data_IF_150621852451
#
_entry.id   IF_150621852451
#
_cell.length_a   1.000
_cell.length_b   1.000
_cell.length_c   1.000
_cell.angle_alpha   90.00
_cell.angle_beta   90.00
_cell.angle_gamma   90.00
#
_symmetry.space_group_name_H-M   'P 1'
#
loop_
_entity.id
_entity.type
_entity.pdbx_description
1 polymer ?
#
# COMPACT_ATOMS: atom_id res chain seq x y z
N UNK A 1 -3.89 10.02 9.86
CA UNK A 1 -5.18 8.97 10.32
C UNK A 1 -6.13 9.37 9.90
N UNK A 2 -7.06 7.91 9.16
CA UNK A 2 -7.92 8.35 8.60
C UNK A 2 -9.54 8.56 10.18
N UNK A 3 -10.16 9.47 9.37
CA UNK A 3 -11.18 9.71 10.31
C UNK A 3 -12.32 8.17 10.93
N UNK A 4 -11.97 8.14 12.10
CA UNK A 4 -12.82 7.16 12.85
C UNK A 4 -14.07 7.35 13.62
N UNK A 5 -14.55 6.38 14.36
CA UNK A 5 -16.46 6.67 13.88
C UNK A 5 -16.39 5.66 15.20
N UNK A 6 -16.32 6.81 17.09
CA UNK A 6 -16.72 5.70 18.04
C UNK A 6 -17.93 5.28 18.18
N UNK A 7 -17.51 4.06 17.71
CA UNK A 7 -19.60 3.54 18.70
C UNK A 7 -19.58 2.87 19.84
N UNK A 8 -20.73 3.15 20.62
CA UNK A 8 -21.02 2.07 21.56
C UNK A 8 -21.07 0.87 21.08
N UNK A 9 -20.74 -0.52 21.74
CA UNK A 9 -21.39 -1.46 21.08
C UNK A 9 -21.96 -2.52 22.67
N UNK A 10 -22.81 -2.89 22.42
CA UNK A 10 -23.51 -3.68 23.24
C UNK A 10 -23.25 -5.07 23.14
N UNK A 11 -22.89 -5.72 24.52
CA UNK A 11 -22.09 -7.04 24.97
C UNK A 11 -22.60 -8.05 24.83
N UNK A 12 -24.14 -7.64 24.88
CA UNK A 12 -25.01 -8.86 25.20
C UNK A 12 -26.28 -8.97 23.52
N UNK A 13 -25.98 -8.32 22.47
CA UNK A 13 -26.60 -8.45 21.79
C UNK A 13 -26.22 -7.73 19.76
N UNK A 14 -24.53 -7.31 20.09
CA UNK A 14 -23.46 -6.86 19.38
C UNK A 14 -24.31 -5.55 18.36
N UNK A 15 -25.72 -5.29 18.87
CA UNK A 15 -25.73 -3.85 18.89
C UNK A 15 -24.97 -2.82 19.18
N UNK A 16 -24.76 -1.40 17.69
CA UNK A 16 -24.06 -0.49 17.26
C UNK A 16 -24.34 0.41 17.41
N UNK A 17 -24.08 1.83 18.07
CA UNK A 17 -24.59 3.32 17.69
C UNK A 17 -23.74 4.70 18.21
N UNK A 18 -24.47 5.40 18.22
CA UNK A 18 -23.84 6.50 18.92
C UNK A 18 -24.80 7.47 19.40
N UNK A 19 -24.09 8.24 20.91
CA UNK A 19 -24.73 9.27 21.06
C UNK A 19 -25.31 10.86 20.44
N UNK A 20 -24.75 10.79 19.56
CA UNK A 20 -25.35 11.91 18.63
C UNK A 20 -27.07 12.02 18.08
N UNK A 21 -27.73 13.22 18.34
CA UNK A 21 -29.26 13.26 18.30
C UNK A 21 -29.01 13.94 17.47
N UNK A 22 -30.05 13.48 16.20
CA UNK A 22 -30.13 14.07 15.26
C UNK A 22 -31.59 14.77 15.00
N UNK A 23 -31.30 16.16 14.72
CA UNK A 23 -32.23 17.08 15.12
C UNK A 23 -33.36 17.42 14.23
N UNK A 24 -32.54 16.92 12.72
CA UNK A 24 -33.18 17.45 11.30
C UNK A 24 -33.82 16.18 10.25
N UNK A 25 -33.89 16.43 8.97
CA UNK A 25 -34.23 15.40 8.32
C UNK A 25 -33.11 14.27 7.93
N UNK A 26 -33.66 13.34 8.77
CA UNK A 26 -32.15 12.12 8.49
C UNK A 26 -32.28 11.18 7.63
N UNK A 27 -31.20 11.65 6.65
CA UNK A 27 -30.83 10.42 5.76
C UNK A 27 -29.78 9.70 5.95
N UNK A 28 -30.41 8.70 6.29
CA UNK A 28 -29.32 7.66 6.89
C UNK A 28 -28.98 6.34 5.70
N UNK A 29 -27.68 6.34 5.65
CA UNK A 29 -27.05 5.62 4.61
C UNK A 29 -26.11 4.38 5.15
N UNK A 30 -26.23 3.46 4.49
CA UNK A 30 -25.39 1.99 4.92
C UNK A 30 -23.91 2.12 4.89
N UNK A 31 -23.05 2.23 5.55
CA UNK A 31 -21.77 1.91 5.83
C UNK A 31 -21.40 0.43 6.60
N UNK A 32 -19.75 0.11 5.80
CA UNK A 32 -19.66 -0.90 6.88
C UNK A 32 -18.46 -0.53 7.28
N UNK A 33 -17.84 -0.33 8.16
CA UNK A 33 -16.84 -0.26 9.58
C UNK A 33 -16.23 -1.60 9.90
N UNK A 34 -15.07 -1.50 10.56
CA UNK A 34 -13.96 -2.42 11.36
C UNK A 34 -13.39 -1.72 11.94
N UNK A 35 -13.16 -2.39 13.16
CA UNK A 35 -12.53 -1.99 14.24
C UNK A 35 -11.18 -0.96 14.11
N UNK A 36 -10.74 0.24 14.12
CA UNK A 36 -9.34 1.03 14.38
C UNK A 36 -8.26 -0.35 14.19
N UNK A 37 -7.82 -0.79 15.30
CA UNK A 37 -6.84 -1.65 15.74
C UNK A 37 -6.92 -2.90 14.18
N UNK A 38 -7.66 -3.25 13.14
CA UNK A 38 -7.50 -3.69 11.95
C UNK A 38 -7.20 -2.39 10.90
N UNK A 39 -7.06 -1.73 11.19
CA UNK A 39 -6.65 -0.36 10.27
C UNK A 39 -5.25 -0.29 10.95
N UNK A 40 -5.14 0.13 12.10
CA UNK A 40 -3.67 0.05 12.64
C UNK A 40 -2.71 -0.97 12.10
N UNK A 41 -2.74 -2.07 12.29
CA UNK A 41 -2.36 -3.44 11.92
C UNK A 41 -1.75 -3.39 10.26
N UNK A 42 -2.58 -2.66 9.72
CA UNK A 42 -2.73 -2.25 7.84
C UNK A 42 -1.68 -1.12 7.81
N UNK A 43 -2.01 -0.11 8.85
CA UNK A 43 -0.87 1.00 8.45
C UNK A 43 0.72 0.54 8.67
N UNK A 44 0.84 -0.27 9.95
CA UNK A 44 2.42 -0.73 10.08
C UNK A 44 2.77 -1.58 9.59
N UNK A 45 1.93 -2.27 8.70
CA UNK A 45 2.11 -3.31 7.88
C UNK A 45 2.85 -2.11 6.46
N UNK A 46 2.03 -1.22 6.02
CA UNK A 46 2.34 0.32 5.05
C UNK A 46 3.67 0.90 5.22
N UNK A 47 3.89 0.66 6.80
CA UNK A 47 5.32 1.60 7.36
C UNK A 47 6.20 0.84 6.99
N UNK A 48 5.99 -0.63 7.14
CA UNK A 48 7.13 -1.29 7.03
C UNK A 48 7.85 -1.62 5.74
N UNK A 49 6.55 -1.48 4.61
CA UNK A 49 6.53 -1.61 3.33
C UNK A 49 6.74 -0.37 2.72
N UNK A 50 7.23 0.49 2.96
CA UNK A 50 7.87 1.78 2.65
C UNK A 50 9.34 1.55 1.98
N UNK A 51 10.13 1.45 2.65
CA UNK A 51 11.76 1.29 2.45
C UNK A 51 11.98 0.99 1.15
N UNK A 52 11.41 -0.26 1.09
CA UNK A 52 11.67 -1.12 -0.39
C UNK A 52 11.54 -0.74 -1.97
N UNK A 53 10.23 0.01 -1.61
CA UNK A 53 9.97 1.09 -2.56
C UNK A 53 10.64 2.44 -3.07
N UNK A 54 11.19 2.65 -1.90
CA UNK A 54 12.24 3.77 -1.94
C UNK A 54 13.40 3.78 -2.41
N UNK A 55 13.95 2.63 -2.10
CA UNK A 55 15.16 2.06 -2.15
C UNK A 55 15.26 1.65 -3.65
N UNK A 56 14.00 1.11 -4.65
CA UNK A 56 13.52 0.62 -6.13
C UNK A 56 13.51 1.55 -6.98
N UNK A 57 12.53 2.55 -6.72
CA UNK A 57 12.23 3.75 -6.69
C UNK A 57 13.45 4.59 -7.55
N UNK A 58 14.22 4.77 -6.92
CA UNK A 58 15.58 5.32 -6.85
C UNK A 58 16.82 4.50 -7.98
N UNK A 59 16.71 3.17 -7.57
CA UNK A 59 17.12 1.91 -8.25
C UNK A 59 16.72 2.31 -9.93
N UNK A 60 15.55 2.23 -10.17
CA UNK A 60 14.99 2.17 -11.65
C UNK A 60 14.80 3.39 -12.28
N UNK A 61 14.87 4.68 -11.53
CA UNK A 61 15.45 5.95 -11.99
C UNK A 61 16.63 5.60 -12.37
N UNK A 62 17.75 6.05 -11.72
CA UNK A 62 18.95 5.42 -11.91
C UNK A 62 19.21 4.42 -13.20
N UNK A 63 18.89 3.44 -13.29
CA UNK A 63 18.98 2.76 -14.45
C UNK A 63 18.07 3.35 -16.03
N UNK A 64 16.99 3.88 -15.56
CA UNK A 64 16.28 4.82 -16.41
C UNK A 64 17.08 5.95 -17.42
N UNK A 65 18.10 6.39 -16.78
CA UNK A 65 19.11 7.13 -16.79
C UNK A 65 20.86 6.89 -17.33
N UNK A 66 20.55 6.06 -17.32
CA UNK A 66 21.98 5.03 -17.95
C UNK A 66 21.78 5.01 -19.12
N UNK A 67 22.22 5.63 -20.16
CA UNK A 67 22.62 6.31 -21.68
C UNK A 67 23.47 5.43 -21.66
N UNK A 68 23.80 4.41 -22.40
CA UNK A 68 24.84 3.74 -22.80
C UNK A 68 25.91 4.64 -23.65
N UNK A 69 26.98 4.98 -23.25
CA UNK A 69 27.71 5.97 -24.48
C UNK A 69 28.17 5.29 -25.71
N UNK A 70 28.07 6.09 -26.43
CA UNK A 70 27.88 5.10 -28.37
C UNK A 70 28.39 4.15 -28.29
N UNK A 71 28.03 2.86 -28.33
CA UNK A 71 28.30 1.87 -28.71
C UNK A 71 28.42 0.64 -26.62
N UNK A 72 27.09 0.71 -26.15
CA UNK A 72 27.41 -0.16 -24.95
C UNK A 72 28.50 -1.32 -24.83
N UNK A 73 29.35 -0.60 -23.42
CA UNK A 73 30.64 -1.94 -23.73
C UNK A 73 30.35 -2.87 -22.50
N UNK A 74 31.65 -4.30 -22.65
CA UNK A 74 31.26 -4.92 -21.44
C UNK A 74 31.47 -4.32 -20.11
N UNK A 75 32.19 -3.67 -19.92
CA UNK A 75 32.49 -2.38 -18.70
C UNK A 75 31.39 -1.82 -18.62
N UNK A 76 30.80 -1.12 -19.28
CA UNK A 76 29.22 -1.12 -18.98
C UNK A 76 27.99 -1.54 -18.76
N UNK A 77 27.60 -3.15 -19.04
CA UNK A 77 27.51 -4.15 -18.65
C UNK A 77 27.60 -4.44 -17.35
N UNK A 78 29.27 -4.37 -17.24
CA UNK A 78 29.20 -5.35 -15.71
C UNK A 78 29.18 -4.26 -14.33
N UNK A 79 29.42 -2.88 -14.66
CA UNK A 79 28.88 -1.83 -14.03
C UNK A 79 27.49 -1.56 -13.66
N UNK A 80 26.41 -2.09 -14.84
CA UNK A 80 24.81 -2.48 -14.62
C UNK A 80 24.95 -3.25 -13.68
N UNK A 81 25.11 -4.45 -13.71
CA UNK A 81 25.05 -6.08 -12.99
C UNK A 81 25.63 -5.36 -11.73
N UNK A 82 27.12 -4.90 -11.07
CA UNK A 82 27.01 -4.62 -10.24
C UNK A 82 26.07 -3.74 -9.08
N UNK A 83 25.45 -2.63 -9.95
CA UNK A 83 24.46 -1.58 -9.21
C UNK A 83 23.66 -2.44 -9.33
N UNK A 84 22.66 -3.63 -9.85
CA UNK A 84 22.06 -4.70 -9.35
C UNK A 84 22.19 -5.83 -8.37
N UNK A 85 23.35 -6.15 -8.22
CA UNK A 85 23.76 -6.83 -7.40
C UNK A 85 23.54 -6.07 -5.51
N UNK A 86 24.37 -4.58 -6.10
CA UNK A 86 23.99 -3.64 -4.74
C UNK A 86 22.82 -3.53 -4.46
N UNK A 87 21.22 -2.98 -5.51
CA UNK A 87 20.34 -2.89 -4.70
C UNK A 87 19.56 -4.24 -4.31
N UNK A 88 20.17 -5.51 -4.56
CA UNK A 88 19.60 -6.75 -4.40
C UNK A 88 20.05 -7.33 -3.16
N UNK A 89 21.09 -6.24 -3.06
CA UNK A 89 21.94 -6.87 -1.12
C UNK A 89 21.34 -6.14 -0.50
N UNK A 90 20.86 -4.26 -0.89
CA UNK A 90 20.70 -3.54 0.09
C UNK A 90 19.39 -4.22 0.48
N UNK A 91 18.49 -4.47 -0.53
CA UNK A 91 17.47 -5.14 -0.50
C UNK A 91 16.82 -6.66 0.60
N UNK A 92 18.12 -7.41 0.77
CA UNK A 92 18.06 -8.42 1.35
C UNK A 92 18.38 -7.95 2.74
N UNK A 93 18.71 -6.62 3.32
CA UNK A 93 19.18 -6.47 4.75
C UNK A 93 17.58 -5.55 4.77
N UNK A 94 16.80 -5.57 4.43
CA UNK A 94 15.21 -4.78 4.49
C UNK A 94 14.19 -6.07 4.32
N UNK A 95 14.78 -7.10 4.30
CA UNK A 95 13.70 -8.42 4.29
C UNK A 95 13.07 -8.64 5.29
N UNK A 96 12.00 -7.92 6.09
CA UNK A 96 11.09 -8.34 6.39
C UNK A 96 9.78 -9.04 5.66
N UNK A 97 9.92 -10.25 5.33
CA UNK A 97 9.14 -10.72 3.89
C UNK A 97 7.98 -9.98 4.05
N UNK A 98 7.78 -9.05 2.53
CA UNK A 98 6.39 -8.34 2.92
C UNK A 98 4.96 -9.40 2.56
N UNK A 99 4.42 -9.78 3.41
CA UNK A 99 3.25 -10.46 3.77
C UNK A 99 2.15 -9.67 3.27
N UNK A 100 1.54 -10.74 2.02
CA UNK A 100 0.48 -9.93 1.94
C UNK A 100 -0.70 -9.82 2.97
N UNK A 101 -0.77 -8.49 3.38
CA UNK A 101 -1.63 -8.60 5.00
C UNK A 101 -2.85 -8.10 4.44
N UNK A 102 -3.65 -9.38 4.59
CA UNK A 102 -4.93 -9.50 4.08
C UNK A 102 -5.73 -9.48 4.91
N UNK A 103 -6.56 -8.40 4.99
CA UNK A 103 -7.63 -7.70 6.53
C UNK A 103 -8.66 -8.72 6.80
N UNK A 104 -9.02 -8.97 7.55
CA UNK A 104 -10.38 -10.16 7.73
C UNK A 104 -11.23 -8.93 7.54
N UNK A 105 -11.83 -9.35 6.26
CA UNK A 105 -13.39 -8.99 6.45
C UNK A 105 -14.53 -9.36 6.94
N UNK A 106 -14.73 -10.03 7.96
CA UNK A 106 -15.74 -10.81 8.31
C UNK A 106 -15.72 -10.38 9.87
N UNK A 107 -14.45 -9.21 10.23
CA UNK A 107 -14.60 -8.17 11.30
C UNK A 107 -15.36 -7.05 10.95
N UNK A 108 -15.78 -6.66 9.46
CA UNK A 108 -16.96 -5.93 8.99
C UNK A 108 -18.38 -5.99 9.80
N UNK A 109 -18.38 -4.58 10.17
CA UNK A 109 -20.13 -4.68 11.01
C UNK A 109 -20.31 -3.44 10.49
N UNK A 110 -21.76 -3.76 9.66
CA UNK A 110 -23.04 -2.75 8.98
C UNK A 110 -23.46 -1.71 10.15
N UNK A 111 -23.62 -0.42 9.56
CA UNK A 111 -23.68 0.51 10.50
C UNK A 111 -24.72 1.54 9.71
N UNK A 112 -25.89 2.06 10.19
CA UNK A 112 -26.86 2.94 9.38
C UNK A 112 -26.42 4.50 10.23
N UNK A 113 -25.73 5.35 9.25
CA UNK A 113 -25.39 6.71 9.44
C UNK A 113 -25.87 7.58 8.74
N UNK A 114 -26.12 8.54 9.35
CA UNK A 114 -26.74 9.93 9.26
C UNK A 114 -25.85 10.18 8.14
N UNK A 115 -26.23 10.88 7.02
CA UNK A 115 -25.08 11.76 5.82
C UNK A 115 -24.67 13.06 7.00
N UNK A 116 -25.69 13.79 7.44
CA UNK A 116 -25.84 14.79 7.91
C UNK A 116 -25.47 15.51 8.82
N UNK A 117 -25.78 14.19 9.80
CA UNK A 117 -25.47 14.55 11.29
C UNK A 117 -24.26 13.51 11.80
N UNK A 118 -24.24 12.50 11.11
CA UNK A 118 -23.14 10.93 11.84
C UNK A 118 -24.08 10.46 12.87
N UNK A 119 -24.91 10.95 13.50
CA UNK A 119 -25.59 9.77 14.07
C UNK A 119 -25.63 8.52 13.36
N UNK A 120 -25.38 7.56 14.62
CA UNK A 120 -25.57 5.62 14.37
C UNK A 120 -26.58 4.97 14.93
N UNK A 121 -27.69 4.96 13.90
CA UNK A 121 -28.54 3.97 14.58
C UNK A 121 -28.66 2.72 15.17
N UNK A 122 -28.77 2.27 16.19
CA UNK A 122 -28.77 1.03 17.11
C UNK A 122 -29.62 -0.02 16.12
N UNK A 123 -29.37 -1.15 15.69
CA UNK A 123 -29.94 -2.01 14.39
C UNK A 123 -30.85 -3.02 15.25
N UNK A 124 -31.23 -3.16 16.38
CA UNK A 124 -31.93 -3.47 17.50
C UNK A 124 -32.37 -2.73 18.81
N UNK A 125 -33.55 -2.46 19.13
CA UNK A 125 -34.01 -1.87 20.50
C UNK A 125 -33.38 -2.81 21.55
N UNK A 126 -32.53 -2.50 22.67
CA UNK A 126 -32.68 -3.51 23.77
C UNK A 126 -33.58 -3.32 25.30
N UNK A 127 -33.94 -3.80 25.90
CA UNK A 127 -34.40 -4.19 26.55
C UNK A 127 -33.51 -3.29 28.21
N UNK A 128 -33.46 -2.19 27.83
CA UNK A 128 -33.06 -1.38 29.21
C UNK A 128 -31.66 -1.39 29.35
N UNK A 129 -31.16 -2.79 29.66
CA UNK A 129 -29.75 -3.11 30.57
C UNK A 129 -28.84 -3.64 29.57
N UNK A 130 -27.90 -2.86 29.22
CA UNK A 130 -26.79 -3.65 28.26
C UNK A 130 -25.33 -2.89 28.63
N UNK A 131 -24.63 -3.94 29.01
CA UNK A 131 -22.79 -3.37 29.16
C UNK A 131 -22.58 -2.71 27.86
N UNK A 132 -22.33 -1.33 27.53
CA UNK A 132 -21.96 -0.97 26.64
C UNK A 132 -20.47 -0.15 26.78
N UNK A 133 -19.46 -0.99 25.72
CA UNK A 133 -18.47 -0.78 25.74
C UNK A 133 -18.04 0.64 24.02
N UNK A 134 -17.03 1.16 24.23
CA UNK A 134 -16.91 2.07 23.04
C UNK A 134 -15.33 1.74 22.37
N UNK A 135 -15.94 1.98 21.35
CA UNK A 135 -14.68 1.16 20.32
C UNK A 135 -14.97 2.15 18.82
N UNK A 136 -13.37 2.17 18.32
CA UNK A 136 -13.22 3.23 17.29
C UNK A 136 -13.14 2.57 15.80
N UNK A 137 -13.70 3.11 14.95
CA UNK A 137 -14.11 2.10 13.74
C UNK A 137 -13.60 3.23 12.84
N UNK A 138 -13.33 2.24 11.71
CA UNK A 138 -12.63 2.50 10.43
C UNK A 138 -13.58 2.47 9.29
N UNK A 139 -14.21 2.95 8.38
CA UNK A 139 -14.85 2.38 7.12
C UNK A 139 -13.98 1.54 6.40
N UNK A 140 -14.47 0.83 5.89
CA UNK A 140 -14.11 -1.04 5.32
C UNK A 140 -13.53 -0.34 4.03
N UNK A 141 -14.41 0.63 3.01
CA UNK A 141 -13.70 1.47 2.49
C UNK A 141 -12.41 1.86 2.30
N UNK A 142 -11.84 2.92 3.42
CA UNK A 142 -10.72 3.30 3.85
C UNK A 142 -9.55 2.02 3.89
N UNK A 143 -9.69 1.24 4.82
CA UNK A 143 -9.25 -0.46 5.16
C UNK A 143 -8.98 -0.68 3.63
N UNK A 144 -10.02 -1.44 2.40
CA UNK A 144 -9.72 -1.51 1.03
C UNK A 144 -8.79 -0.95 0.43
N UNK A 145 -8.99 0.05 0.06
CA UNK A 145 -8.13 1.38 -0.77
C UNK A 145 -6.15 1.19 0.35
N UNK A 146 -6.28 0.98 1.42
CA UNK A 146 -4.91 1.16 2.18
C UNK A 146 -4.37 -0.17 1.56
N UNK A 147 -5.35 -1.65 2.10
CA UNK A 147 -4.34 -2.56 1.25
C UNK A 147 -4.29 -2.66 -0.06
N UNK A 148 -5.27 -2.31 -0.95
CA UNK A 148 -4.77 -2.33 -2.31
C UNK A 148 -3.54 -1.50 -2.79
N UNK A 149 -2.97 -0.33 -2.02
CA UNK A 149 -2.13 0.54 -2.35
C UNK A 149 -0.94 0.20 -1.35
N UNK A 150 -0.83 -1.39 -0.11
CA UNK A 150 0.29 -1.71 -0.22
C UNK A 150 0.19 -3.08 -0.90
N UNK A 151 -0.22 -3.44 -1.78
CA UNK A 151 -0.83 -4.88 -2.38
C UNK A 151 0.15 -4.05 -3.84
N UNK A 152 -0.72 -3.24 -4.61
CA UNK A 152 0.36 -2.52 -5.60
C UNK A 152 1.42 -2.33 -5.51
N UNK A 153 1.66 -1.46 -4.43
CA UNK A 153 3.11 -1.39 -3.92
C UNK A 153 4.17 -3.00 -4.01
N UNK A 154 3.43 -3.60 -3.05
CA UNK A 154 4.01 -4.65 -3.13
C UNK A 154 4.43 -5.76 -4.84
N UNK A 155 3.44 -5.82 -5.65
CA UNK A 155 3.64 -6.48 -6.83
C UNK A 155 4.50 -5.44 -7.39
N UNK A 156 4.87 -4.28 -7.55
CA UNK A 156 5.76 -3.60 -8.14
C UNK A 156 7.24 -3.54 -7.59
N UNK A 157 7.31 -3.74 -6.31
CA UNK A 157 8.85 -4.26 -5.79
C UNK A 157 8.97 -5.39 -6.35
N UNK A 158 8.14 -6.70 -6.19
CA UNK A 158 8.24 -7.83 -6.79
C UNK A 158 8.78 -8.31 -8.19
N UNK A 159 8.11 -7.20 -9.34
CA UNK A 159 8.55 -7.41 -10.36
C UNK A 159 9.38 -6.24 -10.53
N UNK A 160 10.21 -5.53 -9.83
CA UNK A 160 11.58 -4.55 -10.06
C UNK A 160 12.42 -5.49 -9.88
N UNK A 161 12.54 -6.07 -8.12
CA UNK A 161 13.28 -7.59 -7.67
C UNK A 161 13.64 -8.49 -8.97
N UNK A 162 12.36 -9.09 -9.53
CA UNK A 162 12.72 -9.72 -10.18
C UNK A 162 13.62 -8.86 -11.70
N UNK A 163 13.31 -8.13 -12.39
CA UNK A 163 14.43 -7.35 -13.13
C UNK A 163 15.43 -7.30 -12.62
N UNK A 164 16.03 -7.08 -11.65
CA UNK A 164 17.39 -6.38 -11.22
C UNK A 164 18.03 -8.64 -10.92
N UNK A 165 17.19 -9.47 -10.58
CA UNK A 165 17.65 -10.63 -10.58
C UNK A 165 17.94 -11.04 -11.59
N UNK A 166 17.39 -10.90 -13.16
CA UNK A 166 17.63 -11.18 -14.88
C UNK A 166 18.61 -10.06 -14.82
N UNK A 167 18.72 -8.96 -14.58
CA UNK A 167 20.24 -8.15 -15.00
C UNK A 167 21.35 -8.66 -14.58
N UNK A 168 21.29 -9.52 -13.39
CA UNK A 168 22.48 -9.85 -12.40
C UNK A 168 22.77 -11.53 -13.01
N UNK A 169 22.30 -11.92 -13.85
CA UNK A 169 21.86 -13.09 -14.12
C UNK A 169 22.45 -13.41 -16.11
N UNK A 170 22.01 -12.26 -16.91
CA UNK A 170 22.25 -12.52 -17.71
C UNK A 170 23.86 -11.69 -18.34
N UNK A 171 24.67 -12.60 -19.12
CA UNK A 171 25.88 -11.87 -19.89
C UNK A 171 24.95 -12.38 -21.20
N UNK A 172 25.21 -10.98 -21.75
CA UNK A 172 25.27 -10.85 -23.20
C UNK A 172 25.96 -11.29 -24.38
N UNK A 173 26.10 -11.94 -25.32
CA UNK A 173 26.79 -12.34 -26.10
C UNK A 173 28.10 -11.36 -26.96
N UNK A 174 29.41 -11.76 -27.19
CA UNK A 174 29.88 -10.58 -28.19
C UNK A 174 29.02 -10.24 -29.29
N UNK A 175 29.29 -8.20 -29.19
CA UNK A 175 28.79 -7.66 -30.20
C UNK A 175 26.99 -7.60 -30.03
N UNK A 176 26.37 -8.02 -28.63
CA UNK A 176 25.23 -7.96 -28.28
C UNK A 176 24.93 -7.10 -27.17
N UNK A 177 25.82 -6.74 -26.81
CA UNK A 177 26.06 -5.68 -25.55
C UNK A 177 24.70 -4.49 -25.44
N UNK A 178 25.07 -3.54 -26.48
CA UNK A 178 23.89 -2.54 -27.32
C UNK A 178 22.34 -2.61 -27.08
N UNK A 179 22.21 -4.05 -27.92
CA UNK A 179 20.51 -4.85 -27.69
C UNK A 179 20.57 -4.95 -26.71
N UNK A 180 21.22 -5.63 -25.68
CA UNK A 180 20.75 -6.14 -24.30
C UNK A 180 20.45 -4.51 -23.31
N UNK A 181 21.44 -3.76 -23.66
CA UNK A 181 21.26 -2.63 -23.08
C UNK A 181 20.05 -2.09 -22.90
N UNK A 182 19.78 -1.68 -24.11
CA UNK A 182 18.08 -1.19 -24.87
C UNK A 182 16.96 -1.98 -24.67
N UNK A 183 17.03 -3.19 -24.58
CA UNK A 183 15.99 -3.95 -24.05
C UNK A 183 16.03 -4.06 -22.62
N UNK A 184 16.73 -3.77 -21.72
CA UNK A 184 16.88 -3.38 -20.35
C UNK A 184 16.58 -2.03 -20.04
N UNK A 185 16.82 -0.63 -20.58
CA UNK A 185 16.21 0.35 -20.67
C UNK A 185 14.78 0.70 -20.72
N UNK A 186 14.22 -0.24 -22.16
CA UNK A 186 12.55 -0.59 -22.22
C UNK A 186 11.96 -0.91 -21.42
N UNK A 187 12.71 -1.96 -20.56
CA UNK A 187 11.63 -3.10 -19.50
C UNK A 187 11.73 -2.08 -18.41
N UNK A 188 13.08 -1.46 -17.65
CA UNK A 188 12.50 -0.16 -17.32
C UNK A 188 11.49 0.50 -17.33
N UNK A 189 11.47 1.33 -18.57
CA UNK A 189 10.58 2.18 -18.70
C UNK A 189 9.00 2.20 -18.68
N UNK A 190 8.93 0.52 -19.56
CA UNK A 190 7.88 -0.08 -19.31
C UNK A 190 7.27 -0.53 -17.66
N UNK A 191 8.41 -0.98 -16.47
CA UNK A 191 7.95 -1.26 -14.99
C UNK A 191 7.63 0.34 -14.54
N UNK A 192 8.52 1.24 -14.78
CA UNK A 192 8.26 2.44 -13.95
C UNK A 192 6.91 3.00 -14.70
N UNK A 193 6.08 3.40 -15.61
CA UNK A 193 5.25 2.99 -16.66
C UNK A 193 3.98 2.43 -16.36
N UNK A 194 4.25 1.21 -15.86
CA UNK A 194 3.13 0.08 -15.35
C UNK A 194 2.84 0.36 -13.73
N UNK A 195 3.90 0.79 -13.12
CA UNK A 195 3.42 0.71 -11.82
C UNK A 195 3.92 2.05 -11.30
N UNK A 196 3.24 3.32 -11.25
CA UNK A 196 3.02 4.42 -10.65
C UNK A 196 3.12 4.71 -9.31
N UNK A 197 2.83 3.13 -8.69
CA UNK A 197 2.95 3.33 -7.03
C UNK A 197 4.29 3.55 -6.89
N UNK A 198 5.31 3.73 -7.82
CA UNK A 198 7.40 3.56 -7.70
C UNK A 198 7.21 4.45 -7.93
N UNK A 199 6.62 5.87 -8.37
CA UNK A 199 7.11 7.66 -8.56
C UNK A 199 7.44 8.02 -6.90
N UNK A 200 8.73 8.20 -7.36
CA UNK A 200 9.89 8.83 -6.30
C UNK A 200 9.08 9.88 -5.83
N UNK A 201 9.01 9.83 -4.43
CA UNK A 201 8.67 11.10 -3.32
C UNK A 201 9.22 12.47 -3.84
N UNK A 202 7.87 13.12 -4.33
CA UNK A 202 8.69 14.15 -5.29
C UNK A 202 9.34 14.79 -4.03
N UNK A 203 10.75 15.11 -4.27
CA UNK A 203 11.45 16.08 -3.04
C UNK A 203 10.72 17.09 -2.34
N UNK A 204 9.42 17.70 -3.23
CA UNK A 204 8.95 18.75 -2.51
C UNK A 204 7.53 17.83 -2.11
N UNK A 205 7.17 17.68 -0.96
CA UNK A 205 5.93 17.72 -0.38
C UNK A 205 6.20 17.99 1.19
N UNK A 206 6.72 19.57 1.26
CA UNK A 206 6.19 20.18 2.56
C UNK A 206 4.97 19.36 3.38
N UNK A 207 4.90 18.85 4.69
CA UNK A 207 3.56 18.68 5.49
C UNK A 207 2.92 20.65 5.45
N UNK A 208 1.58 20.21 4.99
CA UNK A 208 1.00 21.33 4.81
C UNK A 208 -0.77 20.66 6.35
#
# INVERSE_FOLDING_TARGET
MPPTLTLWFCVGRGSKGNFADCTGDCSTERIDVVPAETFADLFEAKTVVVEQPAIVAKSLHQFSELVAPGGATEEFWSGTRDKARDVLSALEGTSSRMQSIAFDREQAAEVWRCSTCGSVEATSPGIGVCLRKTVDFVSLETCELQAKDVADLSEAVDAAIMMFRLLRGVAPRDGKWELCAKHFQTAVSDLLMSHRSLKFPNAHSEPA
#
